data_IF_134023706908
#
_entry.id   IF_134023706908
#
_cell.length_a   1.000
_cell.length_b   1.000
_cell.length_c   1.000
_cell.angle_alpha   90.00
_cell.angle_beta   90.00
_cell.angle_gamma   90.00
#
_symmetry.space_group_name_H-M   'P 1'
#
loop_
_entity.id
_entity.type
_entity.pdbx_description
1 polymer ?
#
# COMPACT_ATOMS: atom_id res chain seq x y z
N UNK A 1 0.09 6.74 9.72
CA UNK A 1 1.30 6.48 8.76
C UNK A 1 3.00 6.37 8.29
N UNK A 2 3.69 5.88 7.73
CA UNK A 2 4.73 5.71 7.35
C UNK A 2 5.41 7.28 7.62
N UNK A 3 6.65 7.46 7.53
CA UNK A 3 7.29 8.47 7.54
C UNK A 3 7.57 9.43 6.04
N UNK A 4 7.61 10.55 6.33
CA UNK A 4 7.35 11.14 4.55
C UNK A 4 8.54 10.73 3.79
N UNK A 5 9.77 10.16 3.79
CA UNK A 5 10.42 9.78 2.84
C UNK A 5 10.50 8.08 2.90
N UNK A 6 9.09 7.63 3.02
CA UNK A 6 9.11 6.05 2.92
C UNK A 6 8.73 5.90 1.60
N UNK A 7 8.56 4.97 0.78
CA UNK A 7 8.73 4.78 -0.74
C UNK A 7 6.81 4.02 -0.74
N UNK A 8 6.51 3.83 0.83
CA UNK A 8 4.97 3.53 0.08
C UNK A 8 4.34 4.64 0.41
N UNK A 9 4.52 6.10 0.87
CA UNK A 9 4.25 7.57 1.06
C UNK A 9 4.32 8.24 0.00
N UNK A 10 5.78 7.88 -0.62
CA UNK A 10 5.96 8.31 -1.97
C UNK A 10 5.05 8.22 -3.65
N UNK A 11 5.08 6.68 -3.10
CA UNK A 11 3.91 6.14 -4.12
C UNK A 11 2.47 6.69 -4.36
N UNK A 12 1.59 6.68 -2.57
CA UNK A 12 0.89 6.91 -2.70
C UNK A 12 0.32 8.61 -2.95
N UNK A 13 1.44 9.28 -2.72
CA UNK A 13 1.21 10.79 -3.04
C UNK A 13 1.96 11.24 -4.27
N UNK A 14 2.08 10.76 -5.04
CA UNK A 14 2.67 10.55 -6.34
C UNK A 14 1.39 10.78 -6.94
N UNK A 15 0.39 9.36 -6.71
CA UNK A 15 -0.64 8.92 -7.24
C UNK A 15 -2.30 10.03 -7.55
N UNK A 16 -2.11 10.76 -5.37
CA UNK A 16 -2.48 11.80 -5.11
C UNK A 16 -2.62 12.66 -6.14
N UNK A 17 -0.99 13.17 -6.23
CA UNK A 17 -0.91 14.31 -7.26
C UNK A 17 -1.37 14.21 -8.54
N UNK A 18 -1.23 13.19 -8.91
CA UNK A 18 -1.58 12.93 -10.54
C UNK A 18 -3.13 13.19 -10.45
N UNK A 19 -3.89 12.81 -9.81
CA UNK A 19 -5.52 13.00 -9.47
C UNK A 19 -6.18 14.30 -9.14
N UNK A 20 -5.10 15.32 -8.40
CA UNK A 20 -5.75 15.98 -7.70
C UNK A 20 -4.43 17.29 -8.24
N UNK A 21 -3.36 17.44 -9.00
CA UNK A 21 -2.27 18.53 -9.01
C UNK A 21 -1.90 19.13 -8.03
N UNK A 22 -0.45 19.16 -7.87
CA UNK A 22 0.29 19.90 -6.73
C UNK A 22 -0.24 20.50 -5.75
N UNK A 23 -0.77 21.53 -6.01
CA UNK A 23 -1.06 22.48 -5.10
C UNK A 23 -2.35 22.10 -4.36
N UNK A 24 -3.28 21.20 -4.59
CA UNK A 24 -4.35 20.47 -3.96
C UNK A 24 -3.84 19.34 -3.01
N UNK A 25 -2.87 19.04 -3.67
CA UNK A 25 -2.13 17.82 -2.87
C UNK A 25 -1.29 18.26 -1.76
N UNK A 26 -0.69 19.26 -1.94
CA UNK A 26 0.11 20.56 -1.19
C UNK A 26 -0.93 20.44 0.70
N UNK A 27 -1.89 21.34 -0.17
CA UNK A 27 -2.96 21.65 0.95
C UNK A 27 -3.60 20.42 1.50
N UNK A 28 -3.94 19.64 0.80
CA UNK A 28 -4.38 17.94 1.51
C UNK A 28 -3.43 17.35 2.65
N UNK A 29 -1.95 17.57 2.71
CA UNK A 29 -1.11 17.01 3.22
C UNK A 29 -0.50 18.22 4.30
N UNK A 30 -0.55 19.33 4.32
CA UNK A 30 -0.63 20.34 5.10
C UNK A 30 -2.14 19.96 6.29
N UNK A 31 -3.07 19.67 6.13
CA UNK A 31 -4.00 19.09 6.42
C UNK A 31 -3.73 17.83 7.42
N UNK A 32 -3.08 17.16 6.79
CA UNK A 32 -2.94 15.40 7.11
C UNK A 32 -1.89 16.00 8.64
N UNK A 33 -0.93 16.63 8.46
CA UNK A 33 -0.16 16.92 9.01
C UNK A 33 -0.53 17.82 10.50
N UNK A 34 -1.74 19.20 9.93
CA UNK A 34 -2.05 19.43 11.00
C UNK A 34 -3.11 18.53 11.74
N UNK A 35 -3.16 17.07 11.59
CA UNK A 35 -4.26 16.39 11.62
C UNK A 35 -3.86 15.05 13.18
N UNK A 36 -2.17 14.69 12.73
CA UNK A 36 -1.39 13.59 13.03
C UNK A 36 -1.55 13.65 14.19
N UNK A 37 -2.13 12.40 15.22
CA UNK A 37 -2.08 12.35 16.58
C UNK A 37 -0.31 11.75 17.11
N UNK A 38 0.18 11.99 16.42
CA UNK A 38 1.69 12.00 17.11
C UNK A 38 2.39 12.04 15.75
N UNK A 39 4.05 12.26 15.69
CA UNK A 39 4.92 12.26 14.31
C UNK A 39 4.93 10.93 13.86
N UNK A 40 5.12 10.53 12.57
CA UNK A 40 5.31 9.32 12.07
C UNK A 40 6.33 8.33 12.55
N UNK A 41 5.80 6.75 13.32
CA UNK A 41 7.47 6.30 13.98
C UNK A 41 6.95 5.09 13.70
N UNK A 42 7.32 3.31 13.43
CA UNK A 42 7.45 2.63 13.37
C UNK A 42 6.54 2.15 11.66
N UNK A 43 6.56 0.82 11.54
CA UNK A 43 5.51 0.24 10.60
C UNK A 43 4.19 0.35 10.82
N UNK A 44 3.47 0.17 9.52
CA UNK A 44 2.13 -0.32 9.43
C UNK A 44 1.18 -0.51 10.57
N UNK A 45 2.27 -1.79 10.84
CA UNK A 45 1.43 -2.43 12.20
C UNK A 45 1.04 -1.87 13.03
N UNK A 46 2.47 -1.04 13.33
CA UNK A 46 1.96 0.13 14.86
C UNK A 46 1.19 1.04 14.63
N UNK A 47 0.71 1.32 13.67
CA UNK A 47 -0.15 2.48 13.14
C UNK A 47 -1.58 1.65 13.04
N UNK A 48 -1.64 0.58 12.92
CA UNK A 48 -2.73 -0.50 12.95
C UNK A 48 -3.12 -0.46 14.46
N UNK A 49 -2.09 -1.03 15.93
CA UNK A 49 -2.25 -0.85 16.75
C UNK A 49 -2.38 0.47 17.13
N UNK A 50 -1.75 1.38 16.71
CA UNK A 50 -2.59 2.74 16.99
C UNK A 50 -3.80 2.93 17.64
N UNK A 51 -4.39 2.59 15.92
CA UNK A 51 -6.12 2.86 15.95
C UNK A 51 -7.11 1.82 16.89
N UNK A 52 -6.25 0.62 17.09
CA UNK A 52 -7.16 -0.39 17.86
C UNK A 52 -6.89 0.02 19.50
N UNK A 53 -5.52 1.01 19.98
CA UNK A 53 -5.61 1.64 21.36
C UNK A 53 -6.52 2.60 21.45
N UNK A 54 -6.60 3.61 20.32
CA UNK A 54 -7.52 5.07 20.30
C UNK A 54 -6.41 6.06 20.68
N UNK A 55 -5.01 5.44 20.35
CA UNK A 55 -4.07 6.58 19.99
C UNK A 55 -4.61 7.52 18.97
N UNK A 56 -5.12 7.34 17.80
CA UNK A 56 -5.63 7.85 16.92
C UNK A 56 -6.92 6.89 15.99
N UNK A 57 -7.86 7.86 15.33
CA UNK A 57 -8.72 7.44 14.75
C UNK A 57 -9.00 6.95 13.71
N UNK A 58 -7.98 6.97 12.64
CA UNK A 58 -7.32 6.45 11.08
C UNK A 58 -6.30 6.51 11.16
N UNK A 59 -5.60 4.98 10.27
CA UNK A 59 -3.99 5.27 10.01
C UNK A 59 -4.55 4.72 8.28
N UNK A 60 -3.54 5.02 7.54
CA UNK A 60 -2.90 4.97 6.26
C UNK A 60 -1.92 3.73 6.22
N UNK A 61 -2.17 2.80 5.69
CA UNK A 61 -1.71 1.23 5.85
C UNK A 61 -1.48 0.25 4.88
N UNK A 62 -0.50 -0.32 4.04
CA UNK A 62 -1.01 -1.44 3.09
C UNK A 62 -1.69 -2.87 3.91
N UNK A 63 -3.05 -3.20 3.31
CA UNK A 63 -3.74 -3.90 3.29
C UNK A 63 -3.19 -5.18 3.83
N UNK A 64 -1.79 -5.89 3.57
CA UNK A 64 -1.27 -7.15 3.74
C UNK A 64 -1.08 -7.20 5.24
N UNK A 65 -0.19 -5.83 5.67
CA UNK A 65 0.03 -6.01 7.28
C UNK A 65 -1.28 -6.46 7.69
N UNK A 66 -2.46 -5.80 7.97
CA UNK A 66 -3.77 -6.24 8.44
C UNK A 66 -4.19 -7.52 8.24
N UNK A 67 -4.14 -7.96 7.12
CA UNK A 67 -4.39 -9.34 6.57
C UNK A 67 -3.46 -9.96 7.60
N UNK A 68 -2.12 -9.87 7.49
CA UNK A 68 -0.94 -10.60 8.44
C UNK A 68 -1.62 -10.65 9.74
N UNK A 69 -2.09 -9.42 10.38
CA UNK A 69 -2.96 -9.38 11.44
C UNK A 69 -3.37 -10.53 11.93
N UNK A 70 -5.21 -10.45 11.04
CA UNK A 70 -5.97 -11.34 10.95
C UNK A 70 -6.14 -12.97 10.99
N UNK A 71 -4.61 -12.85 10.42
CA UNK A 71 -4.32 -14.73 10.29
C UNK A 71 -3.31 -14.82 11.39
N UNK A 72 -3.00 -13.96 12.10
CA UNK A 72 -1.92 -14.03 13.10
C UNK A 72 -2.70 -15.06 14.54
N UNK A 73 -2.04 -15.78 15.00
CA UNK A 73 -1.84 -16.52 16.01
C UNK A 73 -2.10 -16.05 17.59
N UNK A 74 -1.53 -14.74 17.61
CA UNK A 74 -1.21 -13.85 18.39
C UNK A 74 -2.82 -13.71 18.72
N UNK A 75 -2.94 -13.57 20.76
CA UNK A 75 -3.78 -13.47 20.73
C UNK A 75 -4.12 -11.53 21.05
N UNK A 76 -2.93 -10.94 21.21
CA UNK A 76 -3.04 -9.26 21.00
C UNK A 76 -3.26 -8.57 19.42
N UNK A 77 -2.72 -9.36 18.60
CA UNK A 77 -3.35 -9.48 17.09
C UNK A 77 -4.71 -9.07 16.68
N UNK A 78 -5.32 -10.41 17.57
CA UNK A 78 -6.67 -10.41 17.73
C UNK A 78 -7.61 -10.05 18.36
N UNK A 79 -7.10 -9.48 19.41
CA UNK A 79 -7.81 -8.48 20.00
C UNK A 79 -7.93 -6.93 19.51
N UNK A 80 -6.41 -6.97 18.55
CA UNK A 80 -6.32 -5.27 17.80
C UNK A 80 -7.69 -5.13 16.56
N UNK A 81 -7.55 -6.46 15.97
CA UNK A 81 -8.14 -6.58 14.57
C UNK A 81 -9.53 -6.60 15.03
N UNK A 82 -10.10 -7.01 16.14
CA UNK A 82 -11.79 -7.06 16.31
C UNK A 82 -12.14 -5.78 16.28
N UNK A 83 -11.50 -4.62 16.66
CA UNK A 83 -11.40 -3.28 16.80
C UNK A 83 -11.02 -2.65 15.14
N UNK A 84 -10.70 -2.79 14.56
CA UNK A 84 -10.28 -1.77 13.26
C UNK A 84 -11.36 -2.45 12.11
N UNK A 85 -11.96 -1.25 11.41
CA UNK A 85 -12.57 -0.91 10.30
C UNK A 85 -11.76 -1.34 9.46
N UNK A 86 -12.38 -1.39 7.67
CA UNK A 86 -11.19 -1.01 7.08
C UNK A 86 -12.19 -0.65 5.88
N UNK A 87 -11.20 0.58 4.91
CA UNK A 87 -11.74 1.35 4.23
C UNK A 87 -10.56 1.53 2.82
N UNK A 88 -11.36 0.53 1.81
CA UNK A 88 -10.88 1.09 0.66
C UNK A 88 -11.33 2.38 -0.17
N UNK A 89 -10.38 3.52 0.20
CA UNK A 89 -10.69 4.83 -0.48
C UNK A 89 -11.13 5.19 -2.17
N UNK A 90 -11.85 6.30 -2.34
CA UNK A 90 -12.22 6.69 -3.27
C UNK A 90 -12.91 5.52 -4.34
N UNK A 91 -13.39 4.62 -3.95
CA UNK A 91 -14.24 3.26 -4.72
C UNK A 91 -15.55 4.20 -5.62
N UNK A 92 -15.64 5.25 -5.21
CA UNK A 92 -16.83 6.21 -6.59
C UNK A 92 -16.10 6.69 -7.35
N UNK A 93 -14.99 7.10 -7.25
CA UNK A 93 -14.17 7.98 -8.62
C UNK A 93 -13.30 7.22 -8.78
N UNK A 94 -11.93 7.09 -9.01
CA UNK A 94 -10.92 6.80 -9.75
C UNK A 94 -9.95 5.61 -9.10
N UNK A 95 -10.96 5.11 -7.69
CA UNK A 95 -10.42 3.68 -6.70
C UNK A 95 -9.26 3.92 -6.33
N UNK A 96 -9.05 3.05 -5.30
CA UNK A 96 -8.03 2.91 -4.43
C UNK A 96 -6.42 2.63 -4.98
N UNK A 97 -5.23 3.69 -4.40
CA UNK A 97 -3.89 3.74 -5.07
C UNK A 97 -3.41 2.14 -4.35
N UNK A 98 -2.79 1.82 -5.58
CA UNK A 98 -2.74 0.11 -5.35
C UNK A 98 -0.75 0.61 -5.41
N UNK A 99 -0.26 -0.25 -4.26
CA UNK A 99 1.55 -0.25 -4.64
C UNK A 99 1.97 -1.70 -5.23
N UNK A 100 2.76 -1.42 -5.94
CA UNK A 100 3.06 -2.42 -7.08
C UNK A 100 4.42 -2.76 -6.45
N UNK A 101 4.36 -4.38 -6.37
CA UNK A 101 5.73 -4.72 -5.77
C UNK A 101 6.24 -5.22 -7.42
N UNK A 102 7.45 -5.30 -7.97
CA UNK A 102 8.40 -5.19 -9.29
C UNK A 102 9.39 -6.07 -9.28
N UNK A 103 9.77 -6.60 -10.40
CA UNK A 103 11.20 -6.95 -10.89
C UNK A 103 11.37 -6.97 -12.13
N UNK A 104 12.97 -6.74 -11.91
CA UNK A 104 13.98 -6.64 -13.18
C UNK A 104 15.06 -6.88 -13.58
N UNK A 105 15.53 -7.40 -14.62
CA UNK A 105 16.81 -7.91 -15.07
C UNK A 105 18.14 -7.06 -14.99
N UNK A 106 19.28 -7.37 -13.99
CA UNK A 106 19.94 -6.37 -14.05
C UNK A 106 21.03 -6.49 -14.99
N UNK A 107 21.76 -5.57 -15.45
CA UNK A 107 22.47 -5.40 -16.87
C UNK A 107 23.54 -6.50 -16.59
N UNK A 108 24.09 -6.51 -15.74
CA UNK A 108 25.24 -7.37 -15.45
C UNK A 108 25.17 -9.14 -15.17
N UNK A 109 23.70 -9.51 -15.71
CA UNK A 109 23.00 -10.63 -15.65
C UNK A 109 23.64 -11.29 -16.48
N UNK A 110 24.50 -12.95 -15.98
CA UNK A 110 25.13 -13.55 -16.42
C UNK A 110 24.14 -14.86 -17.45
N UNK A 111 23.01 -14.95 -16.98
CA UNK A 111 22.11 -16.10 -17.73
C UNK A 111 20.79 -15.46 -17.73
N UNK A 112 20.77 -14.91 -18.64
CA UNK A 112 19.64 -14.04 -19.24
C UNK A 112 18.48 -14.99 -19.41
N UNK A 113 18.27 -16.02 -20.45
CA UNK A 113 17.48 -17.03 -20.54
C UNK A 113 16.87 -17.42 -19.15
N UNK A 114 17.78 -18.00 -17.71
CA UNK A 114 16.99 -18.40 -16.66
C UNK A 114 16.09 -17.47 -15.95
N UNK A 115 16.90 -15.85 -16.37
CA UNK A 115 16.35 -14.79 -15.58
C UNK A 115 14.96 -14.52 -16.30
N UNK A 116 14.85 -14.24 -17.31
CA UNK A 116 13.64 -14.28 -18.14
C UNK A 116 12.22 -15.53 -17.78
N UNK A 117 13.01 -16.70 -17.65
CA UNK A 117 12.19 -17.76 -17.09
C UNK A 117 11.62 -17.51 -15.88
N UNK A 118 12.44 -17.05 -14.90
CA UNK A 118 11.85 -16.64 -13.24
C UNK A 118 10.88 -15.29 -13.77
N UNK A 119 11.51 -14.07 -14.38
CA UNK A 119 10.26 -13.62 -14.26
C UNK A 119 9.13 -14.08 -15.07
N UNK A 120 9.03 -14.36 -15.90
CA UNK A 120 7.81 -15.34 -16.61
C UNK A 120 7.15 -16.03 -15.55
N UNK A 121 7.59 -17.05 -14.41
CA UNK A 121 6.59 -17.35 -13.43
C UNK A 121 6.84 -16.61 -12.44
N UNK A 122 7.30 -15.57 -12.78
CA UNK A 122 6.74 -14.61 -10.90
C UNK A 122 4.90 -13.78 -11.20
N UNK A 123 4.61 -13.90 -12.91
CA UNK A 123 3.69 -13.81 -13.49
C UNK A 123 2.85 -14.90 -13.71
N UNK A 124 3.26 -15.97 -13.59
CA UNK A 124 2.46 -17.45 -13.59
C UNK A 124 1.25 -17.35 -12.41
N UNK A 125 -0.30 -17.80 -12.92
CA UNK A 125 -0.74 -17.84 -11.49
C UNK A 125 -0.45 -18.63 -10.52
N UNK A 126 0.54 -19.52 -10.50
CA UNK A 126 1.07 -20.46 -9.27
C UNK A 126 1.90 -19.57 -8.29
N UNK A 127 2.67 -18.78 -9.16
CA UNK A 127 3.51 -17.72 -8.24
C UNK A 127 2.30 -16.50 -7.66
N UNK A 128 1.20 -16.19 -8.36
CA UNK A 128 0.85 -14.81 -8.08
C UNK A 128 -0.28 -15.69 -6.84
N UNK A 129 -0.42 -16.74 -6.83
CA UNK A 129 -1.32 -17.69 -5.89
C UNK A 129 -0.95 -17.66 -4.68
N UNK A 130 0.80 -17.90 -4.88
CA UNK A 130 1.61 -18.06 -3.98
C UNK A 130 2.24 -16.62 -2.80
N UNK A 131 2.14 -16.02 -3.43
CA UNK A 131 1.92 -14.45 -2.92
C UNK A 131 0.49 -13.98 -2.39
N UNK A 132 -0.43 -13.98 -2.58
CA UNK A 132 -1.95 -14.06 -1.93
C UNK A 132 -1.41 -15.00 -1.00
N UNK A 133 -1.55 -15.93 -1.00
CA UNK A 133 -1.77 -16.34 0.66
C UNK A 133 -0.45 -16.91 1.23
N UNK A 134 0.97 -16.61 1.01
CA UNK A 134 1.73 -16.64 2.10
C UNK A 134 2.06 -15.32 2.39
N UNK A 135 1.71 -13.84 1.38
CA UNK A 135 2.81 -12.46 1.75
C UNK A 135 0.68 -11.59 1.72
N UNK A 136 -0.05 -12.28 1.63
CA UNK A 136 -1.51 -11.23 1.65
C UNK A 136 -1.66 -10.32 0.50
N UNK A 137 -0.84 -10.37 -0.46
CA UNK A 137 -1.04 -9.17 -1.65
C UNK A 137 -1.83 -10.10 -2.44
N UNK A 138 -2.55 -8.57 -2.80
CA UNK A 138 -3.56 -8.89 -3.98
C UNK A 138 -2.48 -9.54 -5.31
N UNK A 139 -3.01 -9.68 -6.35
CA UNK A 139 -2.20 -10.62 -7.85
C UNK A 139 -2.04 -9.54 -8.57
N UNK A 140 -1.53 -9.02 -8.64
CA UNK A 140 -1.02 -8.13 -10.21
C UNK A 140 -1.19 -8.76 -11.59
N UNK A 141 -1.67 -10.28 -11.37
CA UNK A 141 -1.86 -10.96 -13.01
C UNK A 141 -3.11 -10.83 -12.71
N UNK A 142 -4.57 -10.66 -13.89
CA UNK A 142 -5.65 -10.55 -13.90
C UNK A 142 -6.06 -12.07 -13.92
N UNK A 143 -7.23 -12.22 -13.41
CA UNK A 143 -8.20 -13.37 -13.76
C UNK A 143 -7.67 -14.34 -12.50
N UNK A 144 -6.56 -14.23 -11.78
CA UNK A 144 -5.87 -15.08 -10.76
C UNK A 144 -6.77 -15.15 -9.51
N UNK A 145 -7.87 -16.17 -9.37
CA UNK A 145 -8.27 -16.35 -7.96
C UNK A 145 -7.72 -16.15 -6.65
N UNK A 146 -8.47 -15.05 -5.55
CA UNK A 146 -7.75 -14.98 -4.59
C UNK A 146 -8.28 -15.95 -3.17
N UNK A 147 -7.79 -16.93 -3.22
CA UNK A 147 -8.53 -18.05 -1.88
C UNK A 147 -8.48 -17.42 -0.54
N UNK A 148 -7.06 -16.22 -0.15
CA UNK A 148 -7.08 -15.81 1.27
C UNK A 148 -8.42 -15.27 1.77
N UNK A 149 -8.45 -15.89 2.85
CA UNK A 149 -9.72 -15.26 3.77
C UNK A 149 -9.69 -13.54 3.95
N UNK A 150 -8.61 -13.37 4.54
CA UNK A 150 -8.25 -12.32 5.38
C UNK A 150 -8.45 -11.32 4.04
N UNK A 151 -7.85 -11.42 3.07
CA UNK A 151 -8.30 -10.19 2.15
C UNK A 151 -9.76 -10.26 1.26
N UNK A 152 -9.86 -11.38 1.03
CA UNK A 152 -11.94 -11.09 1.12
C UNK A 152 -12.52 -10.71 2.00
N UNK A 153 -12.19 -10.87 3.18
CA UNK A 153 -12.78 -10.46 4.24
C UNK A 153 -12.44 -8.73 4.15
N UNK A 154 -11.62 -8.29 3.94
CA UNK A 154 -11.32 -6.75 3.72
C UNK A 154 -12.26 -5.81 3.04
N UNK A 155 -12.57 -6.27 2.00
CA UNK A 155 -12.96 -6.12 0.65
C UNK A 155 -14.74 -6.93 0.32
N UNK A 156 -15.28 -7.40 0.80
CA UNK A 156 -16.45 -8.34 0.34
C UNK A 156 -16.33 -9.09 -0.85
N UNK A 157 -14.64 -9.46 -1.17
CA UNK A 157 -14.50 -10.02 -1.94
C UNK A 157 -13.83 -9.39 -3.73
N UNK A 158 -13.82 -7.52 -3.47
CA UNK A 158 -13.13 -6.81 -4.77
C UNK A 158 -13.05 -5.42 -4.42
N UNK A 159 -11.92 -4.75 -4.58
CA UNK A 159 -12.53 -3.19 -4.57
C UNK A 159 -11.97 -2.86 -5.84
N UNK A 160 -12.36 -1.68 -6.29
CA UNK A 160 -12.02 -0.64 -7.49
C UNK A 160 -10.65 -0.05 -7.16
N UNK A 161 -9.73 -0.63 -7.82
CA UNK A 161 -8.02 -0.16 -7.78
C UNK A 161 -7.98 1.16 -8.83
N UNK A 162 -7.13 1.74 -8.56
CA UNK A 162 -6.76 2.92 -9.62
C UNK A 162 -6.21 2.42 -10.90
N UNK A 163 -6.03 3.35 -12.15
CA UNK A 163 -5.64 2.84 -13.37
C UNK A 163 -4.55 3.63 -13.96
N UNK A 164 -3.76 4.72 -12.76
CA UNK A 164 -2.60 5.43 -13.25
C UNK A 164 -1.31 4.31 -13.96
N UNK A 165 -0.67 4.74 -14.74
CA UNK A 165 0.44 4.28 -15.36
C UNK A 165 1.46 4.83 -13.97
N UNK A 166 2.69 3.59 -13.57
CA UNK A 166 3.14 3.47 -12.65
C UNK A 166 4.34 4.77 -13.05
N UNK A 167 4.36 5.01 -14.14
CA UNK A 167 5.51 6.13 -14.62
C UNK A 167 5.15 7.41 -14.55
N UNK A 168 3.58 7.51 -13.87
CA UNK A 168 2.68 8.83 -13.90
C UNK A 168 3.28 9.06 -12.52
N UNK A 169 3.14 8.00 -11.59
CA UNK A 169 3.35 7.87 -10.07
C UNK A 169 5.37 8.23 -9.91
N UNK A 170 5.89 7.47 -10.52
CA UNK A 170 7.63 8.00 -10.40
C UNK A 170 7.81 9.21 -11.16
N UNK A 171 7.06 9.81 -12.02
CA UNK A 171 7.30 11.15 -12.28
C UNK A 171 6.78 12.02 -11.27
N UNK A 172 6.55 12.03 -10.27
CA UNK A 172 5.87 12.49 -9.30
C UNK A 172 6.65 12.98 -7.98
N UNK A 173 7.44 11.68 -7.78
CA UNK A 173 8.45 11.56 -6.98
C UNK A 173 9.00 12.47 -6.09
N UNK A 174 9.62 13.01 -6.93
CA UNK A 174 10.89 14.52 -6.46
C UNK A 174 9.82 15.81 -5.98
N UNK A 175 8.64 16.03 -6.52
CA UNK A 175 7.66 16.83 -6.27
C UNK A 175 7.19 16.15 -4.59
N UNK A 176 6.69 15.20 -4.68
CA UNK A 176 6.18 14.82 -3.63
C UNK A 176 6.73 15.03 -2.53
N UNK A 177 8.34 14.41 -2.47
CA UNK A 177 9.68 14.48 -1.83
C UNK A 177 9.42 16.15 -1.02
N UNK A 178 9.75 17.28 -1.93
CA UNK A 178 9.30 18.91 -2.25
C UNK A 178 8.50 19.34 -1.57
N UNK A 179 6.81 19.05 -1.75
CA UNK A 179 5.88 18.83 -0.75
C UNK A 179 6.04 18.74 0.23
N UNK A 180 6.26 16.97 1.23
CA UNK A 180 6.28 16.48 1.98
C UNK A 180 7.62 17.58 3.10
N UNK A 181 8.73 17.71 2.23
CA UNK A 181 9.48 18.52 2.81
C UNK A 181 9.15 20.02 3.47
N UNK A 182 8.50 20.72 2.45
CA UNK A 182 7.64 21.86 2.69
C UNK A 182 6.62 21.92 4.15
N UNK A 183 5.95 20.83 3.82
CA UNK A 183 4.70 21.03 5.00
C UNK A 183 4.97 20.24 6.38
N UNK A 184 6.59 19.79 6.42
CA UNK A 184 6.81 19.72 7.67
C UNK A 184 6.93 18.02 7.57
N UNK A 185 6.33 17.13 7.03
CA UNK A 185 5.94 16.10 7.14
C UNK A 185 7.22 14.93 7.34
N UNK A 186 7.61 14.05 8.50
CA UNK A 186 8.79 13.63 8.56
C UNK A 186 8.59 12.48 9.12
#
# INVERSE_FOLDING_TARGET
>A
TRSGSHPYNLSLFGAVTEHLGEAKTEAWLKGMVANMARAPKGGDTDQIKGVASGECGVAITNSYYLARMMRSTDPQDKAAVEKIGVVFPNQQTWGTHVNVAGAGVAKSVKNLPNAVKFMEYLASPAAQNYFADGNNEWPAVANVKVNNPALQAMTGGSFKSETIPISAVANNQTKVQQMLDRVGYR
#
